data_IF_883537501180
#
_entry.id   IF_883537501180
#
_cell.length_a   1.000
_cell.length_b   1.000
_cell.length_c   1.000
_cell.angle_alpha   90.00
_cell.angle_beta   90.00
_cell.angle_gamma   90.00
#
_symmetry.space_group_name_H-M   'P 1'
#
loop_
_entity.id
_entity.type
_entity.pdbx_description
1 polymer ?
#
# COMPACT_ATOMS: atom_id res chain seq x y z
N UNK A 1 -16.21 -2.52 -5.62
CA UNK A 1 -15.67 -1.26 -5.31
C UNK A 1 -14.50 -1.41 -6.22
N UNK A 2 -13.57 -0.31 -6.13
CA UNK A 2 -12.37 -0.18 -6.93
C UNK A 2 -11.30 0.77 -5.77
N UNK A 3 -10.07 0.73 -6.17
CA UNK A 3 -9.51 1.41 -5.82
C UNK A 3 -7.94 1.40 -6.60
N UNK A 4 -7.46 2.63 -7.29
CA UNK A 4 -7.82 3.32 -7.04
C UNK A 4 -9.38 4.05 -7.30
N UNK A 5 -10.02 5.16 -6.60
CA UNK A 5 -11.22 5.09 -6.70
C UNK A 5 -11.64 6.09 -8.41
N UNK A 6 -12.53 5.49 -9.15
CA UNK A 6 -12.99 5.74 -10.22
C UNK A 6 -14.76 6.36 -10.54
N UNK A 7 -14.76 7.10 -11.29
CA UNK A 7 -16.18 7.76 -11.24
C UNK A 7 -16.70 7.13 -13.02
N UNK A 8 -15.68 6.51 -13.35
CA UNK A 8 -16.44 6.42 -14.96
C UNK A 8 -17.39 4.94 -15.19
N UNK A 9 -18.06 4.47 -13.75
CA UNK A 9 -18.71 3.87 -13.98
C UNK A 9 -18.96 2.22 -13.78
N UNK A 10 -19.62 1.37 -12.99
CA UNK A 10 -19.18 0.32 -12.28
C UNK A 10 -19.07 -1.26 -13.15
N UNK A 11 -17.33 -1.35 -12.99
CA UNK A 11 -16.65 -2.42 -13.59
C UNK A 11 -17.53 -4.02 -13.64
N UNK A 12 -18.80 -4.13 -12.79
CA UNK A 12 -19.52 -4.97 -12.51
C UNK A 12 -20.81 -5.06 -13.34
N UNK A 13 -21.79 -3.86 -13.22
CA UNK A 13 -22.71 -4.03 -13.52
C UNK A 13 -23.08 -2.52 -14.45
N UNK A 14 -21.93 -1.72 -14.92
CA UNK A 14 -21.97 -0.51 -15.85
C UNK A 14 -22.77 0.69 -15.31
N UNK A 15 -23.19 0.87 -14.21
CA UNK A 15 -24.21 1.79 -13.06
C UNK A 15 -23.31 3.05 -13.08
N UNK A 16 -23.54 4.12 -13.33
CA UNK A 16 -22.78 5.35 -13.40
C UNK A 16 -23.41 6.03 -12.11
N UNK A 17 -24.10 5.14 -10.93
CA UNK A 17 -24.29 5.51 -9.65
C UNK A 17 -23.36 5.55 -8.61
N UNK A 18 -21.99 6.05 -8.90
CA UNK A 18 -21.05 5.30 -7.64
C UNK A 18 -21.54 6.60 -6.75
N UNK A 19 -20.02 5.99 -5.18
CA UNK A 19 -20.33 6.91 -4.31
C UNK A 19 -19.30 6.43 -3.25
N UNK A 20 -18.32 7.85 -3.11
CA UNK A 20 -16.62 7.62 -2.64
C UNK A 20 -17.43 7.33 -1.20
N UNK A 21 -16.13 6.41 -0.52
CA UNK A 21 -15.90 5.61 0.32
C UNK A 21 -14.84 5.59 1.20
N UNK A 22 -14.95 6.18 1.93
CA UNK A 22 -13.37 5.94 3.09
C UNK A 22 -13.24 4.83 2.95
N UNK A 23 -11.77 4.42 2.95
CA UNK A 23 -11.38 3.00 2.96
C UNK A 23 -10.36 2.69 4.17
N UNK A 24 -10.57 1.83 5.34
CA UNK A 24 -9.65 1.36 6.43
C UNK A 24 -8.51 0.85 5.69
N UNK A 25 -7.21 1.40 5.71
CA UNK A 25 -6.29 1.19 5.60
C UNK A 25 -5.52 -0.67 6.10
N UNK A 26 -6.29 -0.65 6.58
CA UNK A 26 -5.53 -2.65 7.26
C UNK A 26 -6.12 -4.00 6.45
N UNK A 27 -5.18 -5.02 6.73
CA UNK A 27 -4.88 -5.54 5.71
C UNK A 27 -4.50 -7.28 5.75
N UNK A 28 -4.02 -7.73 4.76
CA UNK A 28 -2.89 -8.73 4.96
C UNK A 28 -2.13 -9.02 3.70
N UNK A 29 -1.03 -9.16 3.84
CA UNK A 29 0.26 -9.03 2.54
C UNK A 29 -0.09 -10.27 1.98
N UNK A 30 -0.62 -10.21 0.65
CA UNK A 30 -0.43 -11.60 -0.53
C UNK A 30 0.99 -11.76 -0.85
N UNK A 31 1.97 -11.07 -0.99
CA UNK A 31 3.44 -11.02 -1.50
C UNK A 31 3.84 -9.69 -1.68
N UNK A 32 5.36 -10.17 -1.47
CA UNK A 32 6.28 -9.41 -1.35
C UNK A 32 7.76 -9.56 -1.69
N UNK A 33 8.05 -8.22 -2.70
CA UNK A 33 9.89 -8.09 -2.87
C UNK A 33 10.85 -6.97 -2.92
N UNK A 34 11.84 -7.79 -1.80
CA UNK A 34 12.51 -6.87 -1.49
C UNK A 34 13.71 -6.15 -2.60
N UNK A 35 13.83 -5.04 -3.00
CA UNK A 35 14.38 -4.17 -3.88
C UNK A 35 15.90 -3.52 -3.29
N UNK A 36 16.67 -4.46 -4.24
CA UNK A 36 18.06 -3.94 -3.89
C UNK A 36 18.64 -2.88 -4.48
N UNK A 37 18.41 -2.71 -5.63
CA UNK A 37 19.04 -1.59 -6.78
C UNK A 37 17.64 -1.10 -7.27
N UNK A 38 17.90 0.46 -6.83
CA UNK A 38 16.89 1.72 -7.35
C UNK A 38 17.82 2.40 -8.12
N UNK A 39 16.80 2.95 -9.48
CA UNK A 39 17.43 3.91 -10.16
C UNK A 39 17.49 5.34 -9.59
N UNK A 40 16.96 5.89 -8.59
CA UNK A 40 16.39 6.96 -7.42
C UNK A 40 17.10 7.03 -6.12
N UNK A 41 17.56 7.70 -5.51
CA UNK A 41 17.82 7.77 -4.41
C UNK A 41 17.17 7.82 -3.37
N UNK A 42 16.02 7.48 -3.11
CA UNK A 42 14.57 7.39 -2.33
C UNK A 42 13.69 6.76 -3.02
N UNK A 43 13.70 5.56 -2.01
CA UNK A 43 13.73 5.14 -1.40
C UNK A 43 14.86 4.59 -1.37
N UNK A 44 15.68 4.73 0.13
CA UNK A 44 17.31 3.53 0.62
C UNK A 44 17.00 2.59 0.21
N UNK A 45 17.86 1.69 -0.54
CA UNK A 45 17.89 0.04 -0.60
C UNK A 45 18.50 -0.34 0.32
N UNK A 46 18.34 -1.66 1.31
CA UNK A 46 17.17 -2.23 0.17
C UNK A 46 15.75 -2.16 0.76
N UNK A 47 14.61 -1.83 0.53
CA UNK A 47 13.11 -1.56 0.68
C UNK A 47 12.13 -2.70 0.38
N UNK A 48 11.22 -3.45 1.14
CA UNK A 48 10.15 -4.22 0.40
C UNK A 48 8.88 -3.41 -0.08
N UNK A 49 8.94 -4.06 -1.11
CA UNK A 49 7.45 -3.49 -1.71
C UNK A 49 6.38 -5.18 -1.39
N UNK A 50 5.18 -4.28 -0.98
CA UNK A 50 4.27 -5.67 -0.77
C UNK A 50 3.34 -5.43 -1.69
N UNK A 51 2.11 -6.53 -1.84
CA UNK A 51 0.67 -6.24 -2.28
C UNK A 51 0.16 -6.70 -0.94
N UNK A 52 -1.05 -6.14 -0.45
CA UNK A 52 -1.78 -6.11 0.82
C UNK A 52 -3.15 -6.06 -0.05
N UNK A 53 -3.78 -7.47 0.23
CA UNK A 53 -5.53 -7.39 0.38
C UNK A 53 -5.85 -6.94 1.67
N UNK A 54 -6.98 -5.30 1.44
CA UNK A 54 -7.48 -4.84 2.28
C UNK A 54 -8.81 -5.69 3.05
N UNK A 55 -9.12 -5.56 3.89
CA UNK A 55 -10.50 -5.92 4.78
C UNK A 55 -11.69 -5.37 3.75
N UNK A 56 -11.33 -4.25 3.02
CA UNK A 56 -12.68 -4.28 2.41
C UNK A 56 -12.66 -5.09 1.08
N UNK A 57 -11.26 -5.74 0.68
CA UNK A 57 -11.29 -6.28 -0.60
C UNK A 57 -10.58 -5.73 -1.58
N UNK A 58 -10.03 -4.53 -2.20
CA UNK A 58 -9.14 -3.97 -2.49
C UNK A 58 -7.91 -4.12 -2.60
N UNK A 59 -6.76 -4.70 -3.02
CA UNK A 59 -5.44 -5.30 -3.57
C UNK A 59 -4.74 -4.01 -3.45
N UNK A 60 -4.27 -3.34 -2.91
CA UNK A 60 -3.04 -2.44 -2.70
C UNK A 60 -1.49 -2.20 -2.86
N UNK A 61 -0.91 -1.63 -3.73
CA UNK A 61 0.72 -2.31 -3.41
C UNK A 61 1.59 -0.78 -2.97
N UNK A 62 1.87 -0.96 -2.15
CA UNK A 62 3.00 0.07 -1.27
C UNK A 62 4.36 -0.74 -0.58
N UNK A 63 5.24 0.32 -0.24
CA UNK A 63 6.13 -0.27 0.87
C UNK A 63 5.58 -0.67 2.01
N UNK A 64 6.41 -1.79 2.61
CA UNK A 64 6.81 -2.19 4.06
C UNK A 64 7.42 -0.95 4.84
N UNK A 65 6.69 -0.75 5.87
CA UNK A 65 7.40 0.03 7.26
C UNK A 65 8.16 -1.08 7.71
N UNK A 66 8.92 -1.62 7.58
CA UNK A 66 10.13 -2.47 7.75
C UNK A 66 11.72 -1.93 7.65
N UNK A 67 12.00 -0.85 7.02
CA UNK A 67 13.27 -0.66 6.68
C UNK A 67 13.99 -1.33 5.74
N UNK A 68 15.06 -1.98 6.19
CA UNK A 68 15.88 -2.40 5.49
C UNK A 68 15.99 -4.21 5.85
N UNK A 69 15.02 -4.78 6.81
CA UNK A 69 14.32 -5.46 7.10
C UNK A 69 13.89 -6.48 6.05
N UNK A 70 14.80 -8.03 6.28
CA UNK A 70 13.83 -9.17 4.97
C UNK A 70 13.58 -10.28 5.83
N UNK A 71 12.67 -10.68 5.16
CA UNK A 71 11.24 -11.46 6.17
C UNK A 71 10.32 -12.04 4.95
N UNK A 72 9.99 -13.44 5.56
CA UNK A 72 8.58 -13.84 5.28
C UNK A 72 7.31 -12.96 5.45
N UNK A 73 6.90 -12.28 4.84
CA UNK A 73 5.66 -10.87 5.25
C UNK A 73 4.59 -11.95 4.94
N UNK A 74 4.02 -12.79 4.32
CA UNK A 74 3.22 -13.49 3.97
C UNK A 74 1.99 -13.99 4.45
N UNK A 75 0.87 -13.28 4.51
CA UNK A 75 0.11 -13.47 5.63
C UNK A 75 -0.39 -12.73 6.91
N UNK A 76 1.03 -12.23 7.03
CA UNK A 76 0.90 -11.04 7.93
C UNK A 76 0.09 -9.85 8.08
N UNK A 77 -0.37 -9.43 9.02
CA UNK A 77 -1.33 -8.27 9.44
C UNK A 77 -0.44 -6.89 9.07
N UNK A 78 -1.02 -6.11 8.64
CA UNK A 78 -0.97 -4.76 8.13
C UNK A 78 -1.55 -3.51 8.46
N UNK A 79 -1.30 -2.43 8.58
CA UNK A 79 -2.06 -0.92 9.02
C UNK A 79 -2.04 0.01 7.99
N UNK A 80 -2.29 1.00 7.51
CA UNK A 80 -1.60 2.02 6.55
C UNK A 80 -0.60 2.88 7.95
N UNK A 81 0.21 3.30 7.07
CA UNK A 81 0.77 4.77 7.85
C UNK A 81 1.45 5.64 7.40
N UNK A 82 1.39 6.94 7.51
CA UNK A 82 2.06 7.83 6.90
C UNK A 82 3.79 8.62 7.20
N UNK A 83 4.44 8.57 6.66
CA UNK A 83 5.93 8.61 6.09
C UNK A 83 6.01 10.01 5.83
N UNK A 84 7.20 10.49 6.39
CA UNK A 84 7.69 12.08 5.56
C UNK A 84 8.52 11.10 4.43
N UNK A 85 8.20 11.94 3.11
CA UNK A 85 8.67 11.58 1.72
C UNK A 85 9.82 13.07 1.93
N UNK A 86 11.34 12.69 1.38
CA UNK A 86 12.61 13.67 1.29
C UNK A 86 12.62 14.32 2.74
N UNK A 87 12.95 15.70 2.39
CA UNK A 87 13.47 16.47 3.00
C UNK A 87 12.06 17.59 3.66
N UNK A 88 11.05 17.69 2.66
CA UNK A 88 10.12 18.34 2.85
C UNK A 88 8.59 18.06 4.09
N UNK A 89 8.58 18.59 4.80
CA UNK A 89 7.74 17.89 5.94
C UNK A 89 6.31 17.97 5.42
N UNK A 90 5.79 18.63 4.91
CA UNK A 90 4.54 18.70 4.08
C UNK A 90 4.12 17.69 2.97
N UNK A 91 5.10 16.85 2.46
CA UNK A 91 5.22 15.68 1.87
C UNK A 91 5.15 14.00 2.48
N UNK A 92 3.83 13.27 2.47
CA UNK A 92 3.72 12.05 3.25
C UNK A 92 3.85 10.83 2.11
N UNK A 93 4.61 9.62 2.40
CA UNK A 93 4.12 8.73 1.56
C UNK A 93 3.18 7.51 2.59
N UNK A 94 2.46 7.01 1.85
CA UNK A 94 1.63 6.19 2.44
C UNK A 94 2.63 5.02 2.45
N UNK A 95 2.59 4.15 3.49
CA UNK A 95 3.38 2.89 3.93
C UNK A 95 2.78 1.50 4.04
N UNK A 96 2.54 0.50 4.35
CA UNK A 96 1.85 -0.76 4.93
C UNK A 96 3.13 -0.66 6.44
N UNK A 97 2.62 -0.26 7.70
CA UNK A 97 3.29 -0.94 9.00
C UNK A 97 2.79 -2.05 9.55
N UNK A 98 3.53 -3.34 9.72
CA UNK A 98 3.44 -4.36 10.37
C UNK A 98 3.04 -5.08 11.59
N UNK A 99 2.01 -4.95 12.32
CA UNK A 99 1.04 -5.36 13.57
C UNK A 99 2.47 -6.45 13.97
N UNK A 100 2.79 -6.12 15.23
CA UNK A 100 3.23 -7.25 16.13
C UNK A 100 2.80 -8.74 16.65
#
# INVERSE_FOLDING_TARGET
>A
MAFPPQHYGCECCGSAELADIELAAQGVVLGSSQVHIHAQPEPAVPFTVAEVRLDAGPVVRALLDVGHAAGDWHGRRVHGVLRQRGQDPAVLAFRFGVTA
#
